data_IF_647555059381
#
_entry.id   IF_647555059381
#
_cell.length_a   1.000
_cell.length_b   1.000
_cell.length_c   1.000
_cell.angle_alpha   90.00
_cell.angle_beta   90.00
_cell.angle_gamma   90.00
#
_symmetry.space_group_name_H-M   'P 1'
#
loop_
_entity.id
_entity.type
_entity.pdbx_description
1 polymer ?
#
# COMPACT_ATOMS: atom_id res chain seq x y z
N UNK A 1 35.85 7.98 -3.47
CA UNK A 1 36.72 7.44 -3.40
C UNK A 1 37.91 6.21 -4.39
N UNK A 2 36.64 5.65 -4.44
CA UNK A 2 37.16 4.59 -5.47
C UNK A 2 37.38 4.83 -6.95
N UNK A 3 36.06 5.86 -7.30
CA UNK A 3 36.40 6.72 -8.74
C UNK A 3 37.48 7.71 -8.83
N UNK A 4 37.92 8.10 -7.84
CA UNK A 4 38.99 8.82 -7.53
C UNK A 4 40.55 8.28 -7.01
N UNK A 5 40.81 6.80 -7.03
CA UNK A 5 41.92 6.27 -6.72
C UNK A 5 42.00 6.23 -5.03
N UNK A 6 41.06 6.55 -4.37
CA UNK A 6 41.75 6.62 -3.11
C UNK A 6 41.23 5.23 -2.07
N UNK A 7 40.12 4.63 -2.69
CA UNK A 7 40.05 3.13 -2.36
C UNK A 7 40.39 2.33 -3.50
N UNK A 8 41.01 0.98 -3.35
CA UNK A 8 40.50 -0.25 -4.47
C UNK A 8 39.10 -0.18 -5.34
N UNK A 9 38.75 -0.14 -6.36
CA UNK A 9 37.74 -0.84 -6.90
C UNK A 9 37.60 -2.57 -6.66
N UNK A 10 36.69 -2.35 -6.17
CA UNK A 10 36.22 -4.05 -5.72
C UNK A 10 34.71 -4.41 -6.81
N UNK A 11 34.93 -5.16 -6.78
CA UNK A 11 34.09 -6.27 -7.69
C UNK A 11 32.45 -5.56 -6.90
N UNK A 12 32.27 -5.62 -5.49
CA UNK A 12 31.14 -4.83 -5.33
C UNK A 12 30.66 -3.44 -5.61
N UNK A 13 31.80 -2.38 -5.74
CA UNK A 13 31.66 -1.13 -6.06
C UNK A 13 31.79 -0.69 -7.72
N UNK A 14 32.04 -1.55 -8.42
CA UNK A 14 32.10 -1.89 -10.28
C UNK A 14 30.58 -2.27 -10.22
N UNK A 15 29.72 -3.18 -9.69
CA UNK A 15 27.97 -3.48 -9.67
C UNK A 15 27.25 -2.21 -8.89
N UNK A 16 27.90 -1.54 -8.04
CA UNK A 16 27.14 -0.65 -7.61
C UNK A 16 27.20 0.45 -8.63
N UNK A 17 28.32 1.25 -9.20
CA UNK A 17 28.75 1.80 -10.36
C UNK A 17 28.09 1.93 -11.39
N UNK A 18 27.93 0.48 -12.01
CA UNK A 18 27.07 0.39 -12.82
C UNK A 18 25.44 0.22 -13.06
N UNK A 19 25.31 -0.45 -11.72
CA UNK A 19 23.42 -0.17 -11.27
C UNK A 19 23.10 1.60 -11.48
N UNK A 20 24.00 2.51 -10.67
CA UNK A 20 23.84 3.96 -10.77
C UNK A 20 23.91 4.57 -11.80
N UNK A 21 24.76 4.11 -13.04
CA UNK A 21 24.76 4.90 -14.07
C UNK A 21 23.89 4.32 -14.76
N UNK A 22 23.38 2.90 -14.79
CA UNK A 22 22.23 2.49 -15.41
C UNK A 22 20.83 2.64 -15.27
N UNK A 23 20.83 3.78 -14.19
CA UNK A 23 19.67 4.16 -13.21
C UNK A 23 18.77 3.12 -12.70
N UNK A 24 19.18 2.19 -12.29
CA UNK A 24 18.89 0.94 -11.56
C UNK A 24 19.09 0.81 -10.15
N UNK A 25 18.01 0.97 -9.03
CA UNK A 25 18.65 0.47 -7.88
C UNK A 25 19.71 -0.55 -7.93
N UNK A 26 20.53 -0.64 -6.48
CA UNK A 26 21.92 -1.40 -6.59
C UNK A 26 21.05 -2.73 -5.46
N UNK A 27 21.56 -4.20 -5.99
CA UNK A 27 20.97 -5.57 -5.03
C UNK A 27 20.85 -5.30 -4.10
N UNK A 28 21.98 -4.57 -3.38
CA UNK A 28 21.99 -5.00 -2.40
C UNK A 28 21.44 -3.76 -1.11
N UNK A 29 20.96 -2.65 -2.19
CA UNK A 29 19.97 -1.80 -1.38
C UNK A 29 18.72 -2.20 -1.31
N UNK A 30 17.82 -3.09 -2.92
CA UNK A 30 17.08 -3.60 -2.75
C UNK A 30 16.85 -4.97 -1.59
N UNK A 31 18.25 -5.62 -1.36
CA UNK A 31 17.82 -7.26 -0.38
C UNK A 31 17.61 -6.38 1.21
N UNK A 32 17.46 -4.86 1.75
CA UNK A 32 17.66 -4.67 2.72
C UNK A 32 16.19 -3.22 2.37
N UNK A 33 16.13 -2.81 1.51
CA UNK A 33 15.01 -2.45 0.72
C UNK A 33 13.50 -2.37 0.95
N UNK A 34 13.17 -1.45 0.75
CA UNK A 34 11.16 -1.49 0.00
C UNK A 34 11.28 -2.56 -0.94
N UNK A 35 9.95 -3.24 -1.10
CA UNK A 35 10.06 -3.75 -2.35
C UNK A 35 9.31 -2.51 -3.29
N UNK A 36 10.34 -2.84 -4.75
CA UNK A 36 9.93 -1.80 -5.45
C UNK A 36 10.08 -1.91 -7.01
N UNK A 37 9.03 -1.61 -7.74
CA UNK A 37 9.59 -1.76 -9.57
C UNK A 37 10.55 -0.20 -10.04
N UNK A 38 10.85 0.83 -9.08
CA UNK A 38 10.64 2.54 -9.57
C UNK A 38 12.12 2.03 -10.05
N UNK A 39 12.95 2.70 -11.39
CA UNK A 39 14.11 3.76 -11.40
C UNK A 39 14.67 4.02 -10.58
N UNK A 40 16.18 4.01 -9.91
CA UNK A 40 16.48 4.64 -8.87
C UNK A 40 16.13 6.39 -8.56
N UNK A 41 16.19 6.97 -9.87
CA UNK A 41 16.24 8.37 -9.34
C UNK A 41 14.47 8.59 -8.78
N UNK A 42 13.53 7.88 -9.40
CA UNK A 42 12.32 7.53 -8.48
C UNK A 42 11.78 7.08 -6.75
N UNK A 43 12.96 5.55 -6.84
CA UNK A 43 13.10 5.03 -5.72
C UNK A 43 13.79 5.82 -4.37
N UNK A 44 14.74 6.71 -4.98
CA UNK A 44 15.48 7.76 -3.58
C UNK A 44 14.07 8.49 -3.49
N UNK A 45 13.51 9.19 -4.47
CA UNK A 45 12.88 9.96 -4.09
C UNK A 45 11.64 9.21 -2.91
N UNK A 46 10.89 8.19 -3.72
CA UNK A 46 10.05 7.54 -2.41
C UNK A 46 10.78 7.18 -1.54
N UNK A 47 11.97 6.88 -0.85
CA UNK A 47 13.01 6.67 0.24
C UNK A 47 12.76 7.85 1.04
N UNK A 48 12.89 9.07 0.65
CA UNK A 48 12.82 10.39 1.14
C UNK A 48 11.58 10.78 1.57
N UNK A 49 10.49 10.29 0.96
CA UNK A 49 9.23 10.69 1.32
C UNK A 49 8.35 9.70 2.32
N UNK A 50 9.30 8.59 2.40
CA UNK A 50 9.04 7.60 3.63
C UNK A 50 9.72 8.03 4.90
N UNK A 51 10.68 7.97 4.60
CA UNK A 51 11.58 8.93 5.60
C UNK A 51 10.95 9.74 5.91
N UNK A 52 10.65 11.19 5.64
CA UNK A 52 9.78 12.33 5.82
C UNK A 52 8.36 11.85 6.66
N UNK A 53 7.82 10.77 6.24
CA UNK A 53 6.70 10.38 6.88
C UNK A 53 7.06 10.01 8.39
N UNK A 54 7.47 9.03 8.31
CA UNK A 54 8.29 8.73 9.54
C UNK A 54 8.57 9.52 10.64
N UNK A 55 9.45 10.72 10.02
CA UNK A 55 9.94 12.02 11.03
C UNK A 55 8.80 12.87 11.16
N UNK A 56 8.36 13.24 10.35
CA UNK A 56 7.02 14.01 11.31
C UNK A 56 6.32 13.16 12.01
N UNK A 57 5.86 11.64 11.40
CA UNK A 57 5.01 10.62 13.11
C UNK A 57 5.95 11.19 14.43
N UNK A 58 6.83 10.99 14.15
CA UNK A 58 7.83 10.97 15.43
C UNK A 58 7.94 12.02 16.27
N UNK A 59 7.66 12.98 15.12
CA UNK A 59 7.86 14.78 15.88
C UNK A 59 6.33 15.27 15.81
N UNK A 60 5.70 14.64 15.49
CA UNK A 60 4.62 15.85 15.49
C UNK A 60 3.59 14.83 16.04
N UNK A 61 4.01 13.78 16.21
CA UNK A 61 2.80 12.62 17.04
C UNK A 61 1.73 11.15 15.98
N UNK A 62 1.50 10.58 16.49
CA UNK A 62 0.26 10.01 15.11
C UNK A 62 -0.35 10.35 14.74
N UNK A 63 -0.44 10.28 13.62
CA UNK A 63 -1.28 11.33 11.71
C UNK A 63 -2.56 10.35 12.32
N UNK A 64 -3.06 11.65 11.41
CA UNK A 64 -4.99 11.33 11.32
C UNK A 64 -5.13 10.00 10.19
N UNK A 65 -4.28 10.16 9.09
CA UNK A 65 -4.56 9.34 8.55
C UNK A 65 -2.99 9.01 7.62
N UNK A 66 -3.04 7.55 7.77
CA UNK A 66 -0.92 6.82 6.99
C UNK A 66 -1.62 6.91 6.03
N UNK A 67 -0.15 6.94 5.47
CA UNK A 67 -0.08 6.64 3.63
C UNK A 67 0.82 5.24 3.68
N UNK A 68 -0.58 4.18 3.77
CA UNK A 68 0.01 2.93 4.09
C UNK A 68 1.15 2.17 2.91
N UNK A 69 0.90 3.45 1.82
CA UNK A 69 2.12 2.93 0.90
C UNK A 69 3.68 3.01 1.55
N UNK A 70 3.60 3.62 2.06
CA UNK A 70 5.19 4.21 2.79
C UNK A 70 5.11 3.06 3.83
N UNK A 71 4.55 2.41 3.90
CA UNK A 71 5.14 1.24 4.84
C UNK A 71 5.93 -0.06 4.15
N UNK A 72 6.98 -0.35 5.36
CA UNK A 72 7.83 -1.29 4.47
C UNK A 72 7.13 -2.80 4.32
N UNK A 73 6.29 -2.52 5.61
CA UNK A 73 5.54 -4.39 6.25
C UNK A 73 4.18 -3.54 6.51
N UNK A 74 3.19 -3.08 5.40
CA UNK A 74 1.66 -2.84 5.62
C UNK A 74 0.81 -3.76 6.69
N UNK A 75 1.04 -4.48 6.38
CA UNK A 75 0.50 -6.01 7.07
C UNK A 75 0.87 -5.99 8.45
N UNK A 76 1.77 -5.35 9.13
CA UNK A 76 2.01 -5.13 10.09
C UNK A 76 1.48 -4.49 11.10
N UNK A 77 1.48 -2.93 10.03
CA UNK A 77 0.11 -2.20 10.70
C UNK A 77 -1.25 -2.67 10.70
N UNK A 78 -1.46 -2.84 10.08
CA UNK A 78 -2.84 -3.09 9.76
C UNK A 78 -3.12 -4.86 11.17
N UNK A 79 -2.45 -5.57 11.12
CA UNK A 79 -2.65 -6.21 12.61
C UNK A 79 -2.59 -5.46 13.95
N UNK A 80 -1.48 -4.80 13.75
CA UNK A 80 -1.50 -3.83 15.11
C UNK A 80 -2.56 -2.52 14.95
N UNK A 81 -3.28 -2.45 14.01
CA UNK A 81 -4.80 -1.50 14.54
C UNK A 81 -5.69 -2.50 14.85
N UNK A 82 -5.43 -3.72 14.34
CA UNK A 82 -6.48 -5.00 14.75
C UNK A 82 -6.34 -5.21 16.33
N UNK A 83 -4.95 -5.55 16.73
CA UNK A 83 -4.43 -5.48 18.18
C UNK A 83 -4.82 -4.12 19.39
N UNK A 84 -4.60 -3.50 18.75
CA UNK A 84 -5.27 -2.01 19.24
C UNK A 84 -6.56 -2.09 19.42
N UNK A 85 -7.72 -2.10 18.95
CA UNK A 85 -8.59 -2.48 18.81
C UNK A 85 -9.35 -3.66 20.05
N UNK A 86 -8.77 -4.47 19.65
CA UNK A 86 -9.03 -5.95 20.84
C UNK A 86 -8.28 -5.46 22.09
N UNK A 87 -7.80 -4.76 22.49
CA UNK A 87 -7.32 -4.39 23.49
C UNK A 87 -7.83 -3.10 24.11
N UNK A 88 -8.60 -2.49 23.76
CA UNK A 88 -9.06 -1.63 23.53
C UNK A 88 -11.14 -1.63 24.17
N UNK A 89 -11.27 -2.46 23.66
CA UNK A 89 -12.96 -3.58 23.65
C UNK A 89 -12.65 -4.73 23.80
N UNK A 90 -11.67 -5.21 24.67
CA UNK A 90 -11.32 -6.42 25.62
C UNK A 90 -12.04 -7.85 24.76
N UNK A 91 -11.60 -7.60 22.98
CA UNK A 91 -12.58 -8.63 22.17
C UNK A 91 -10.81 -9.70 21.65
N UNK A 92 -11.25 -10.77 21.57
CA UNK A 92 -10.48 -11.57 20.58
C UNK A 92 -10.00 -11.24 19.31
N UNK A 93 -8.75 -11.57 18.61
CA UNK A 93 -8.31 -10.68 17.93
C UNK A 93 -8.82 -11.66 16.51
N UNK A 94 -9.19 -13.10 16.92
CA UNK A 94 -9.70 -14.15 15.33
C UNK A 94 -10.97 -13.46 15.45
N UNK A 95 -11.90 -12.92 16.59
CA UNK A 95 -13.08 -12.50 16.00
C UNK A 95 -13.47 -11.22 14.76
N UNK A 96 -12.55 -10.48 14.76
CA UNK A 96 -12.20 -9.20 14.55
C UNK A 96 -11.66 -9.07 12.46
N UNK A 97 -12.37 -8.42 12.13
CA UNK A 97 -12.67 -8.23 10.45
C UNK A 97 -12.84 -6.66 10.10
N UNK A 98 -11.97 -6.49 9.16
CA UNK A 98 -11.81 -5.26 9.19
C UNK A 98 -13.23 -5.09 7.95
N UNK A 99 -14.26 -3.80 8.36
CA UNK A 99 -14.96 -3.36 7.33
C UNK A 99 -14.26 -1.76 6.70
N UNK A 100 -14.60 -1.36 5.15
CA UNK A 100 -14.16 -0.43 4.87
C UNK A 100 -14.86 0.43 4.47
N UNK A 101 -14.79 1.61 4.54
CA UNK A 101 -15.24 2.87 3.91
C UNK A 101 -14.85 3.67 3.46
N UNK A 102 -15.13 4.15 2.05
CA UNK A 102 -14.41 4.78 1.33
C UNK A 102 -14.88 6.62 1.47
N UNK A 103 -13.70 7.28 1.69
CA UNK A 103 -13.81 8.60 2.04
C UNK A 103 -13.68 9.48 0.31
N UNK A 104 -14.47 9.70 -0.22
CA UNK A 104 -14.12 10.44 -1.58
C UNK A 104 -14.25 11.80 -1.62
N UNK A 105 -14.94 12.18 -0.41
CA UNK A 105 -15.32 13.86 -0.19
C UNK A 105 -14.82 14.51 0.52
N UNK A 106 -13.21 14.15 1.13
CA UNK A 106 -11.91 14.49 1.84
C UNK A 106 -10.72 14.38 1.61
N UNK A 107 -9.61 15.26 1.30
CA UNK A 107 -8.76 15.09 0.61
C UNK A 107 -7.78 14.08 2.08
N UNK A 108 -6.74 13.27 1.97
CA UNK A 108 -5.91 13.23 3.00
C UNK A 108 -5.51 14.04 4.09
N UNK A 109 -4.97 15.19 3.01
CA UNK A 109 -4.34 16.83 3.84
C UNK A 109 -5.17 17.36 5.16
N UNK A 110 -6.54 17.09 4.22
CA UNK A 110 -7.87 18.04 5.30
C UNK A 110 -8.26 17.46 5.98
N UNK A 111 -7.92 15.88 6.51
CA UNK A 111 -8.34 15.57 7.60
C UNK A 111 -7.48 15.59 8.83
N UNK A 112 -8.19 15.95 10.13
CA UNK A 112 -7.50 16.49 10.80
C UNK A 112 -7.29 15.85 12.06
N UNK A 113 -8.82 15.00 12.07
CA UNK A 113 -8.91 14.09 12.88
C UNK A 113 -8.75 12.48 12.94
N UNK A 114 -8.36 11.94 13.80
CA UNK A 114 -8.08 10.45 13.96
C UNK A 114 -9.53 10.04 13.81
N UNK A 115 -10.07 8.55 13.79
CA UNK A 115 -11.02 7.68 13.96
C UNK A 115 -11.23 7.66 14.92
N UNK A 116 -12.00 7.32 15.94
CA UNK A 116 -12.40 6.53 17.03
C UNK A 116 -11.68 5.22 17.53
N UNK A 117 -11.92 4.48 15.97
CA UNK A 117 -11.74 3.15 15.84
C UNK A 117 -10.70 2.85 14.74
N UNK A 118 -9.92 1.88 14.22
CA UNK A 118 -9.34 1.57 13.16
C UNK A 118 -8.55 2.91 13.00
N UNK A 119 -8.12 2.67 11.49
CA UNK A 119 -7.09 3.85 11.10
C UNK A 119 -8.14 4.46 9.44
N UNK A 120 -7.32 5.18 9.59
CA UNK A 120 -7.37 6.07 7.55
C UNK A 120 -6.55 5.75 6.97
N UNK A 121 -6.23 5.61 5.85
CA UNK A 121 -5.31 5.15 4.96
C UNK A 121 -5.58 5.87 3.47
N UNK A 122 -4.45 6.17 2.78
CA UNK A 122 -4.44 6.68 1.42
C UNK A 122 -3.22 6.02 1.00
N UNK A 123 -3.10 6.06 -0.70
CA UNK A 123 -1.39 5.92 -1.33
C UNK A 123 -1.90 4.53 -2.19
N UNK A 124 -3.01 4.25 -2.83
CA UNK A 124 -3.92 2.69 -2.77
C UNK A 124 -3.76 3.35 -4.16
N UNK A 125 -3.27 3.17 -5.44
CA UNK A 125 -3.74 2.89 -6.95
C UNK A 125 -4.42 1.52 -7.55
N UNK A 126 -5.38 1.68 -8.48
CA UNK A 126 -6.44 0.53 -9.23
C UNK A 126 -5.58 0.56 -10.63
N UNK A 127 -5.51 -0.75 -10.77
CA UNK A 127 -5.60 -1.41 -12.29
C UNK A 127 -6.70 -2.22 -12.47
N UNK A 128 -7.00 -1.58 -14.13
CA UNK A 128 -8.20 -2.46 -14.99
C UNK A 128 -10.20 -1.86 -14.26
N UNK A 129 -9.78 -0.58 -13.44
CA UNK A 129 -10.89 -0.40 -13.11
C UNK A 129 -10.38 1.24 -12.65
N UNK A 130 -11.55 2.03 -11.99
CA UNK A 130 -11.43 3.28 -11.62
C UNK A 130 -12.33 3.37 -10.34
N UNK A 131 -11.83 4.11 -9.56
CA UNK A 131 -13.36 4.69 -8.42
C UNK A 131 -13.51 5.92 -9.42
N UNK A 132 -15.40 5.54 -8.93
CA UNK A 132 -16.55 6.82 -10.01
C UNK A 132 -16.89 7.82 -8.68
N UNK A 133 -16.31 9.05 -8.15
CA UNK A 133 -16.65 9.82 -7.10
C UNK A 133 -17.85 10.23 -7.29
N UNK A 134 -18.12 10.43 -8.46
CA UNK A 134 -19.93 10.91 -8.44
C UNK A 134 -20.46 9.71 -8.37
N UNK A 135 -20.42 8.15 -8.50
CA UNK A 135 -21.37 7.33 -8.05
C UNK A 135 -21.17 6.68 -6.92
N UNK A 136 -20.21 7.17 -6.05
CA UNK A 136 -19.48 5.93 -4.81
C UNK A 136 -19.03 5.17 -5.28
N UNK A 137 -18.62 4.16 -6.48
CA UNK A 137 -18.50 3.13 -7.14
C UNK A 137 -17.36 2.85 -7.73
N UNK A 138 -16.95 1.34 -7.81
CA UNK A 138 -16.23 1.08 -8.88
C UNK A 138 -16.52 1.01 -10.30
N UNK A 139 -15.86 1.66 -11.08
CA UNK A 139 -16.39 1.59 -12.59
C UNK A 139 -15.35 1.23 -13.71
N UNK A 140 -15.64 1.59 -15.13
CA UNK A 140 -14.70 0.98 -15.58
C UNK A 140 -13.34 2.01 -15.96
N UNK A 141 -12.14 1.77 -16.32
CA UNK A 141 -11.52 2.90 -16.54
C UNK A 141 -11.42 3.70 -17.65
N UNK A 142 -11.04 4.58 -17.54
CA UNK A 142 -11.17 5.93 -19.11
C UNK A 142 -10.09 5.54 -19.82
N UNK A 143 -10.17 5.73 -21.15
CA UNK A 143 -9.22 5.46 -22.26
C UNK A 143 -7.94 6.24 -21.77
N UNK A 144 -6.79 5.10 -22.16
CA UNK A 144 -5.15 6.07 -21.43
C UNK A 144 -5.31 6.33 -20.33
N UNK A 145 -6.18 5.50 -19.49
CA UNK A 145 -6.03 5.39 -17.75
C UNK A 145 -5.62 4.35 -17.21
N UNK A 146 -4.41 3.79 -17.49
CA UNK A 146 -3.54 2.86 -16.54
C UNK A 146 -4.07 2.12 -14.77
N UNK A 147 -3.67 3.64 -14.17
CA UNK A 147 -3.84 2.85 -13.03
C UNK A 147 -4.93 4.64 -12.61
N UNK A 148 -5.61 4.34 -11.55
CA UNK A 148 -6.11 5.70 -11.00
C UNK A 148 -6.42 5.25 -9.43
N UNK A 149 -6.09 6.65 -8.49
CA UNK A 149 -5.51 6.57 -7.35
C UNK A 149 -7.09 6.17 -6.57
N UNK A 150 -7.04 5.32 -5.33
CA UNK A 150 -8.42 5.12 -4.78
C UNK A 150 -8.06 6.02 -3.62
N UNK A 151 -9.31 7.01 -3.26
CA UNK A 151 -9.53 7.44 -2.41
C UNK A 151 -8.95 6.91 -1.28
N UNK A 152 -9.13 8.10 -0.25
CA UNK A 152 -9.31 7.30 1.44
C UNK A 152 -10.12 6.67 1.82
N UNK A 153 -9.54 5.38 2.70
CA UNK A 153 -10.53 4.83 3.26
C UNK A 153 -10.31 4.46 4.24
N UNK A 154 -11.21 4.45 5.45
CA UNK A 154 -11.26 4.12 6.74
C UNK A 154 -11.48 2.08 6.30
N UNK A 155 -10.28 1.53 7.40
CA UNK A 155 -10.00 0.27 7.93
C UNK A 155 -10.80 0.29 9.17
N UNK A 156 -11.87 0.23 9.45
CA UNK A 156 -12.52 -0.25 10.64
C UNK A 156 -12.45 -1.57 11.40
N UNK A 157 -12.56 -1.64 12.07
CA UNK A 157 -12.54 -3.41 13.08
C UNK A 157 -14.01 -3.19 13.16
N UNK A 158 -14.43 -4.66 12.92
CA UNK A 158 -15.66 -5.33 13.62
C UNK A 158 -15.48 -6.46 14.01
N UNK A 159 -16.11 -6.35 15.07
CA UNK A 159 -16.55 -8.18 15.73
C UNK A 159 -17.35 -8.90 15.32
N UNK A 160 -17.21 -9.73 14.59
CA UNK A 160 -18.05 -11.07 14.45
C UNK A 160 -18.66 -10.51 13.11
N UNK A 161 -18.23 -9.47 11.93
CA UNK A 161 -18.91 -8.97 11.08
C UNK A 161 -18.96 -10.15 9.46
N UNK A 162 -20.32 -10.20 9.65
CA UNK A 162 -20.48 -10.61 8.27
C UNK A 162 -20.19 -10.03 7.02
N UNK A 163 -19.30 -10.71 6.09
CA UNK A 163 -19.02 -9.92 4.35
C UNK A 163 -20.18 -9.46 4.08
N UNK A 164 -20.01 -8.61 3.44
CA UNK A 164 -21.47 -8.46 2.47
C UNK A 164 -21.42 -9.28 1.25
N UNK A 165 -22.53 -9.95 0.86
CA UNK A 165 -22.65 -10.90 0.24
C UNK A 165 -22.39 -10.76 -1.38
N UNK A 166 -23.30 -10.02 -1.68
CA UNK A 166 -23.33 -8.84 -2.61
C UNK A 166 -23.39 -7.17 -2.83
N UNK A 167 -23.18 -7.05 -4.28
CA UNK A 167 -22.85 -5.47 -4.19
C UNK A 167 -21.32 -4.96 -3.59
N UNK A 168 -20.66 -5.45 -3.75
CA UNK A 168 -18.36 -5.92 -3.54
C UNK A 168 -17.90 -6.70 -4.73
N UNK A 169 -16.58 -5.97 -4.69
CA UNK A 169 -15.87 -6.58 -5.17
C UNK A 169 -14.82 -7.30 -4.25
N UNK A 170 -14.20 -8.30 -4.33
CA UNK A 170 -12.97 -8.17 -3.09
C UNK A 170 -11.96 -7.82 -3.82
N UNK A 171 -11.30 -6.88 -3.96
CA UNK A 171 -10.13 -6.36 -5.07
C UNK A 171 -8.81 -6.80 -4.04
N UNK A 172 -7.94 -7.93 -4.51
CA UNK A 172 -6.33 -7.73 -4.14
C UNK A 172 -5.72 -6.67 -4.33
N UNK A 173 -4.85 -6.51 -3.16
CA UNK A 173 -3.96 -5.47 -2.86
C UNK A 173 -2.89 -5.70 -2.96
N UNK A 174 -1.46 -5.67 -3.54
CA UNK A 174 -0.25 -5.74 -4.18
C UNK A 174 0.64 -4.68 -3.22
N UNK A 175 1.46 -4.83 -2.83
CA UNK A 175 2.82 -4.01 -3.02
C UNK A 175 2.99 -3.01 -4.11
N UNK A 176 3.46 -4.29 -5.18
CA UNK A 176 3.63 -3.88 -6.57
C UNK A 176 3.54 -4.83 -7.49
N UNK A 177 3.09 -3.93 -8.73
CA UNK A 177 2.90 -4.43 -9.83
C UNK A 177 3.37 -5.82 -10.37
N UNK A 178 4.39 -6.52 -10.36
CA UNK A 178 4.62 -8.02 -10.57
C UNK A 178 3.54 -9.09 -9.99
N UNK A 179 2.80 -8.89 -8.78
CA UNK A 179 1.91 -9.53 -8.53
C UNK A 179 2.44 -10.91 -7.95
N UNK A 180 3.60 -10.60 -7.87
CA UNK A 180 4.68 -12.36 -7.51
C UNK A 180 5.17 -11.21 -5.83
N UNK A 181 5.22 -12.55 -5.38
CA UNK A 181 5.79 -12.42 -3.88
C UNK A 181 5.72 -14.36 -3.42
N UNK A 182 6.98 -14.35 -2.61
CA UNK A 182 6.98 -15.75 -1.87
C UNK A 182 6.80 -15.27 -0.75
N UNK A 183 6.70 -16.51 0.41
CA UNK A 183 6.35 -16.39 2.03
C UNK A 183 7.26 -15.68 2.44
N UNK A 184 6.76 -15.25 3.60
CA UNK A 184 8.52 -14.78 4.53
C UNK A 184 8.44 -16.03 5.63
N UNK A 185 9.21 -16.14 6.33
CA UNK A 185 9.51 -16.87 7.52
C UNK A 185 7.91 -16.79 8.41
N UNK A 186 7.26 -15.90 8.49
CA UNK A 186 5.77 -15.77 9.35
C UNK A 186 4.97 -16.09 8.64
N UNK A 187 4.93 -16.57 7.30
CA UNK A 187 3.31 -16.97 6.33
C UNK A 187 3.00 -15.85 5.76
N UNK A 188 3.57 -14.14 5.72
CA UNK A 188 3.10 -13.59 4.89
C UNK A 188 3.37 -13.59 3.77
N UNK A 189 2.60 -12.89 2.62
CA UNK A 189 3.25 -12.83 1.33
C UNK A 189 4.17 -11.42 1.31
N UNK A 190 5.12 -11.85 0.96
CA UNK A 190 6.35 -10.43 0.98
C UNK A 190 5.19 -9.15 -0.14
N UNK A 191 4.27 -9.55 -1.35
CA UNK A 191 3.69 -8.82 -2.15
C UNK A 191 2.50 -8.99 -1.51
N UNK A 192 1.54 -9.82 -1.63
CA UNK A 192 0.19 -9.79 -0.83
C UNK A 192 -0.13 -9.12 0.15
N UNK A 193 -0.94 -8.14 0.26
CA UNK A 193 -1.37 -7.52 1.50
C UNK A 193 -2.79 -7.81 1.97
N UNK A 194 -3.91 -7.91 1.48
CA UNK A 194 -4.92 -7.63 1.42
C UNK A 194 -5.74 -7.64 0.53
N UNK A 195 -7.16 -8.08 0.98
CA UNK A 195 -8.40 -7.84 -0.14
C UNK A 195 -9.13 -7.12 0.47
N UNK A 196 -9.23 -5.71 -0.25
CA UNK A 196 -10.12 -4.74 -0.09
C UNK A 196 -11.58 -4.70 -1.10
N UNK A 197 -12.76 -4.68 0.04
CA UNK A 197 -13.95 -4.65 -0.62
C UNK A 197 -14.47 -3.71 -1.21
N UNK A 198 -14.44 -3.09 -2.28
CA UNK A 198 -14.80 -2.07 -3.50
C UNK A 198 -16.64 -2.26 -3.79
N UNK A 199 -17.35 -1.41 -3.12
CA UNK A 199 -18.37 -1.36 -3.50
C UNK A 199 -18.61 -0.97 -5.56
N UNK A 200 -19.80 -2.11 -5.80
CA UNK A 200 -19.81 -2.07 -6.94
C UNK A 200 -21.44 -2.78 -7.58
N UNK A 201 -21.80 -2.10 -8.81
CA UNK A 201 -23.29 -2.39 -9.17
C UNK A 201 -22.76 -4.28 -9.79
N UNK A 202 -22.11 -3.82 -10.76
CA UNK A 202 -21.39 -5.40 -11.36
C UNK A 202 -21.65 -6.26 -10.67
N UNK A 203 -21.28 -7.45 -11.15
CA UNK A 203 -21.05 -8.99 -10.49
C UNK A 203 -19.44 -9.31 -10.46
N UNK A 204 -18.85 -9.66 -9.15
CA UNK A 204 -17.91 -9.89 -8.58
C UNK A 204 -17.03 -10.25 -10.26
N UNK A 205 -17.81 -11.46 -10.80
CA UNK A 205 -16.83 -12.22 -11.87
C UNK A 205 -16.05 -11.10 -13.03
N UNK A 206 -16.79 -10.08 -13.12
CA UNK A 206 -16.30 -9.12 -14.75
C UNK A 206 -15.08 -8.58 -13.64
N UNK A 207 -14.86 -8.27 -12.84
CA UNK A 207 -13.63 -7.60 -12.42
C UNK A 207 -12.92 -8.38 -11.70
N UNK A 208 -13.13 -9.74 -11.60
CA UNK A 208 -11.98 -10.87 -11.58
C UNK A 208 -11.47 -11.46 -13.16
N UNK A 209 -12.51 -11.52 -13.78
CA UNK A 209 -12.01 -11.90 -15.27
C UNK A 209 -11.19 -10.16 -16.14
N UNK A 210 -11.63 -9.25 -15.79
CA UNK A 210 -11.03 -7.74 -16.04
C UNK A 210 -9.16 -7.95 -15.29
N UNK A 211 -8.83 -8.46 -14.03
CA UNK A 211 -7.51 -8.76 -13.70
C UNK A 211 -7.36 -7.41 -12.86
N UNK A 212 -8.69 -7.30 -12.03
CA UNK A 212 -8.61 -5.95 -11.53
C UNK A 212 -8.16 -6.13 -10.24
N UNK A 213 -6.87 -4.99 -9.87
CA UNK A 213 -6.27 -5.23 -8.34
C UNK A 213 -5.95 -3.88 -7.89
N UNK A 214 -5.83 -3.70 -6.98
CA UNK A 214 -4.93 -2.09 -6.13
C UNK A 214 -3.35 -2.79 -6.23
N UNK A 215 -2.48 -1.83 -5.76
CA UNK A 215 -0.98 -1.57 -5.47
C UNK A 215 -0.61 -0.21 -4.70
N UNK A 216 0.20 -0.61 -3.83
CA UNK A 216 0.77 0.16 -2.64
C UNK A 216 1.64 1.01 -3.68
N UNK A 217 2.81 0.46 -4.87
CA UNK A 217 3.71 1.12 -5.51
C UNK A 217 3.17 0.65 -7.00
N UNK A 218 3.58 2.37 -7.53
CA UNK A 218 3.85 1.98 -9.47
C UNK A 218 5.21 1.77 -9.78
N UNK A 219 5.44 1.73 -11.04
CA UNK A 219 6.67 1.43 -11.35
C UNK A 219 7.46 2.87 -11.73
N UNK A 220 6.43 3.69 -11.96
CA UNK A 220 6.94 5.52 -12.31
C UNK A 220 7.59 6.22 -11.04
#
# INVERSE_FOLDING_TARGET
>A
KALVGEVVMSEDLEKLSNSLYDNRVPEKWEDVGFLSLKPLASWVQDLNDRIKFLVEWIEGGTPAVFWISGFFFPQAFLTGTLQNYARKHIIAIDELSFQFKIYDDISPQDCTEKPEDGCYVYGMYLEGARWNANTHLLDESRPNQLYSELPMIWFLPKQNRKTPDTGIYNCPVYKVLSRAGTLSTTGHSTNYVRMLELPTKEKEAKWILAGVAAFLALRY
#
